data_IF_700157936418
#
_entry.id   IF_700157936418
#
_cell.length_a   1.000
_cell.length_b   1.000
_cell.length_c   1.000
_cell.angle_alpha   90.00
_cell.angle_beta   90.00
_cell.angle_gamma   90.00
#
_symmetry.space_group_name_H-M   'P 1'
#
loop_
_entity.id
_entity.type
_entity.pdbx_description
1 polymer ?
#
# COMPACT_ATOMS: atom_id res chain seq x y z
N UNK A 1 8.43 -47.65 -37.63
CA UNK A 1 10.10 -46.87 -38.04
C UNK A 1 10.60 -46.10 -37.50
N UNK A 2 11.33 -45.64 -35.94
CA UNK A 2 11.76 -46.00 -35.78
C UNK A 2 11.36 -45.82 -34.01
N UNK A 3 10.98 -46.54 -33.16
CA UNK A 3 10.95 -46.42 -31.60
C UNK A 3 11.91 -46.02 -31.25
N UNK A 4 12.80 -44.94 -30.13
CA UNK A 4 13.65 -44.86 -29.21
C UNK A 4 13.21 -45.06 -27.55
N UNK A 5 13.06 -46.41 -27.18
CA UNK A 5 12.88 -46.57 -25.64
C UNK A 5 14.18 -45.86 -25.25
N UNK A 6 13.53 -44.95 -23.91
CA UNK A 6 14.75 -44.65 -23.13
C UNK A 6 14.50 -45.53 -22.05
N UNK A 7 15.74 -46.04 -21.88
CA UNK A 7 16.13 -47.20 -20.77
C UNK A 7 16.23 -45.82 -19.28
N UNK A 8 15.99 -46.11 -18.48
CA UNK A 8 16.53 -46.35 -16.93
C UNK A 8 17.52 -45.52 -16.60
N UNK A 9 16.71 -44.30 -15.69
CA UNK A 9 17.83 -43.74 -14.37
C UNK A 9 17.02 -44.02 -13.13
N UNK A 10 17.98 -45.00 -12.45
CA UNK A 10 17.87 -45.63 -10.74
C UNK A 10 17.24 -44.67 -9.91
N UNK A 11 16.05 -45.34 -9.59
CA UNK A 11 16.01 -44.95 -7.57
C UNK A 11 16.66 -44.09 -7.40
N UNK A 12 17.27 -43.71 -6.76
CA UNK A 12 18.11 -42.98 -5.64
C UNK A 12 17.16 -42.88 -4.32
N UNK A 13 17.24 -43.80 -3.52
CA UNK A 13 17.01 -43.63 -2.55
C UNK A 13 17.81 -42.83 -1.63
N UNK A 14 17.53 -41.49 -1.24
CA UNK A 14 18.18 -40.68 -0.50
C UNK A 14 17.29 -40.66 1.08
N UNK A 15 17.80 -41.65 1.76
CA UNK A 15 18.04 -41.69 3.18
C UNK A 15 17.60 -40.56 3.77
N UNK A 16 17.12 -40.12 4.96
CA UNK A 16 16.72 -39.21 5.80
C UNK A 16 18.06 -38.64 6.38
N UNK A 17 18.79 -37.77 6.83
CA UNK A 17 19.55 -37.32 7.30
C UNK A 17 18.85 -36.05 7.92
N UNK A 18 17.74 -36.55 9.22
CA UNK A 18 17.35 -35.27 9.81
C UNK A 18 18.83 -35.10 10.85
N UNK A 19 19.40 -33.74 10.15
CA UNK A 19 20.32 -32.72 10.97
C UNK A 19 19.29 -32.09 12.30
N UNK A 20 19.40 -32.84 13.38
CA UNK A 20 18.90 -32.34 14.47
C UNK A 20 20.31 -31.27 14.96
N UNK A 21 20.32 -29.70 14.22
CA UNK A 21 20.84 -28.96 14.21
C UNK A 21 20.41 -28.43 15.78
N UNK A 22 20.70 -28.70 17.33
CA UNK A 22 20.81 -28.01 18.35
C UNK A 22 21.21 -26.29 18.07
N UNK A 23 20.06 -25.77 17.96
CA UNK A 23 20.16 -24.27 18.01
C UNK A 23 20.50 -23.95 19.30
N UNK A 24 21.67 -23.65 19.72
CA UNK A 24 22.30 -22.75 20.93
C UNK A 24 21.61 -21.25 19.84
N UNK A 25 20.48 -20.49 20.49
CA UNK A 25 20.03 -19.30 20.57
C UNK A 25 21.11 -18.35 20.89
N UNK A 26 22.17 -18.58 20.26
CA UNK A 26 22.38 -17.32 19.96
C UNK A 26 21.82 -16.18 18.82
N UNK A 27 21.01 -15.81 19.71
CA UNK A 27 19.73 -14.42 19.30
C UNK A 27 21.38 -13.29 18.49
N UNK A 28 21.00 -13.83 16.99
CA UNK A 28 22.16 -13.03 16.27
C UNK A 28 21.00 -11.64 16.33
N UNK A 29 21.72 -10.46 16.84
CA UNK A 29 20.99 -9.50 16.73
C UNK A 29 21.03 -9.36 14.69
N UNK A 30 19.66 -9.02 14.63
CA UNK A 30 19.26 -8.73 13.56
C UNK A 30 20.03 -7.26 12.67
N UNK A 31 20.70 -6.80 12.01
CA UNK A 31 21.51 -5.37 11.51
C UNK A 31 20.33 -4.58 11.13
N UNK A 32 19.79 -3.98 12.29
CA UNK A 32 19.07 -2.78 12.27
C UNK A 32 19.85 -1.73 12.13
N UNK A 33 19.54 -0.36 11.47
CA UNK A 33 19.89 0.90 11.45
C UNK A 33 18.76 2.04 12.08
N UNK A 34 20.16 1.91 12.82
CA UNK A 34 19.19 2.94 13.87
C UNK A 34 19.23 4.63 13.51
N UNK A 35 19.95 4.56 12.41
CA UNK A 35 20.50 6.13 12.06
C UNK A 35 19.84 6.46 11.04
N UNK A 36 19.17 5.66 10.71
CA UNK A 36 17.42 5.91 9.68
C UNK A 36 16.60 6.89 10.69
N UNK A 37 16.52 8.22 9.92
CA UNK A 37 15.24 8.82 10.60
C UNK A 37 13.92 8.88 9.56
N UNK A 38 12.61 8.80 10.32
CA UNK A 38 11.46 8.75 9.33
C UNK A 38 11.65 10.03 8.84
N UNK A 39 11.18 10.14 7.20
CA UNK A 39 10.12 11.47 6.83
C UNK A 39 8.46 11.44 6.71
N UNK A 40 8.07 12.79 7.92
CA UNK A 40 6.85 12.94 8.08
C UNK A 40 5.95 13.59 6.54
N UNK A 41 5.12 12.81 6.15
CA UNK A 41 4.42 13.31 4.71
C UNK A 41 3.00 13.31 5.50
N UNK A 42 2.29 13.89 4.31
CA UNK A 42 0.87 13.66 4.16
C UNK A 42 0.44 13.78 2.46
N UNK A 43 -0.58 13.07 2.35
CA UNK A 43 -1.41 12.43 1.21
C UNK A 43 -3.10 13.70 1.21
N UNK A 44 -2.63 13.82 0.32
CA UNK A 44 -4.28 14.91 0.32
C UNK A 44 -4.67 14.46 -1.17
N UNK A 45 -6.12 14.01 -1.24
CA UNK A 45 -6.65 13.91 -2.25
C UNK A 45 -7.63 14.73 -2.27
N UNK A 46 -7.92 15.36 -3.49
CA UNK A 46 -8.90 16.03 -3.95
C UNK A 46 -9.82 15.47 -4.91
N UNK A 47 -11.20 15.92 -4.60
CA UNK A 47 -12.36 15.61 -5.93
C UNK A 47 -12.80 16.57 -6.42
N UNK A 48 -13.56 15.86 -7.04
CA UNK A 48 -14.06 16.82 -8.23
C UNK A 48 -15.70 16.45 -9.16
N UNK A 49 -16.37 17.04 -9.32
CA UNK A 49 -17.66 16.34 -9.76
C UNK A 49 -18.12 17.24 -10.78
N UNK A 50 -17.91 16.51 -12.31
CA UNK A 50 -18.43 17.68 -13.13
C UNK A 50 -19.88 16.77 -13.77
N UNK A 51 -21.00 17.60 -14.37
CA UNK A 51 -22.32 17.75 -14.60
C UNK A 51 -22.81 18.56 -15.58
N UNK A 52 -24.44 18.05 -15.43
CA UNK A 52 -25.22 19.38 -16.84
C UNK A 52 -26.55 19.09 -16.01
N UNK A 53 -27.05 19.77 -16.90
CA UNK A 53 -28.39 20.05 -16.20
C UNK A 53 -29.75 18.79 -16.00
N UNK A 54 -28.82 17.63 -16.80
CA UNK A 54 -29.80 16.22 -16.58
C UNK A 54 -28.32 14.72 -15.31
N UNK A 55 -27.58 15.78 -14.81
CA UNK A 55 -26.88 15.06 -14.16
C UNK A 55 -25.99 14.75 -13.87
N UNK A 56 -24.64 13.94 -13.16
CA UNK A 56 -23.63 13.77 -13.38
C UNK A 56 -22.96 13.25 -14.38
N UNK A 57 -21.50 13.52 -15.15
CA UNK A 57 -21.00 13.09 -16.13
C UNK A 57 -19.71 12.73 -15.38
N UNK A 58 -18.81 12.84 -14.92
CA UNK A 58 -17.65 12.71 -14.52
C UNK A 58 -17.71 12.78 -12.76
N UNK A 59 -17.28 11.52 -11.84
CA UNK A 59 -16.36 11.77 -10.83
C UNK A 59 -14.85 11.75 -10.75
N UNK A 60 -14.21 12.59 -10.66
CA UNK A 60 -12.78 11.96 -10.47
C UNK A 60 -12.14 13.21 -9.24
N UNK A 61 -10.77 12.37 -9.22
CA UNK A 61 -10.14 12.76 -8.05
C UNK A 61 -8.49 12.77 -8.85
N UNK A 62 -7.55 13.48 -7.83
CA UNK A 62 -6.20 13.80 -7.55
C UNK A 62 -5.70 13.49 -6.66
N UNK A 63 -4.60 12.90 -6.34
CA UNK A 63 -3.89 12.66 -4.91
C UNK A 63 -2.44 13.27 -4.86
N UNK A 64 -2.01 14.00 -4.16
CA UNK A 64 -0.59 14.83 -4.07
C UNK A 64 0.01 14.32 -2.77
N UNK A 65 1.06 14.74 -2.65
CA UNK A 65 2.24 14.09 -1.53
C UNK A 65 2.93 15.22 -1.23
N UNK A 66 3.45 15.61 -0.16
CA UNK A 66 4.17 17.04 0.57
C UNK A 66 4.58 15.95 1.83
N UNK A 67 5.56 17.38 2.01
CA UNK A 67 6.54 16.75 3.36
C UNK A 67 5.41 17.89 4.44
N UNK A 68 5.94 17.04 5.61
CA UNK A 68 5.04 18.05 6.83
C UNK A 68 6.38 18.53 7.73
N UNK A 69 5.93 19.62 7.99
CA UNK A 69 6.88 19.92 9.24
C UNK A 69 8.08 20.92 8.48
N UNK A 70 9.13 21.54 9.29
CA UNK A 70 10.71 22.05 8.76
C UNK A 70 11.40 21.15 8.02
N UNK A 71 11.61 19.80 8.65
CA UNK A 71 12.64 18.58 8.38
C UNK A 71 14.29 19.36 8.64
N UNK A 72 14.20 20.34 9.25
CA UNK A 72 15.41 20.87 8.69
C UNK A 72 16.61 20.02 9.54
N UNK A 73 17.64 19.85 8.79
CA UNK A 73 18.46 18.71 9.37
C UNK A 73 18.40 17.42 8.61
N UNK A 74 17.41 16.41 8.18
CA UNK A 74 17.74 15.55 7.58
C UNK A 74 17.81 15.41 6.57
N UNK A 75 18.16 16.17 5.52
CA UNK A 75 18.74 16.52 4.31
C UNK A 75 18.47 16.00 2.88
N UNK A 76 16.81 15.86 3.28
CA UNK A 76 15.89 15.55 2.32
C UNK A 76 15.51 16.77 1.13
N UNK A 77 16.44 17.83 1.17
CA UNK A 77 16.03 19.13 -0.05
C UNK A 77 15.31 18.41 -1.19
N UNK A 78 16.62 17.43 -1.82
CA UNK A 78 15.89 16.84 -2.78
C UNK A 78 14.79 15.56 -3.32
N UNK A 79 14.60 15.43 -2.08
CA UNK A 79 13.46 14.69 -2.00
C UNK A 79 12.29 15.95 -2.22
N UNK A 80 12.04 16.90 -1.53
CA UNK A 80 10.98 17.93 -1.40
C UNK A 80 10.73 18.48 -2.84
N UNK A 81 11.64 19.11 -3.30
CA UNK A 81 12.08 19.43 -5.05
C UNK A 81 11.00 18.06 -6.14
N UNK A 82 11.77 16.67 -5.65
CA UNK A 82 11.22 15.55 -6.69
C UNK A 82 9.74 15.65 -6.25
N UNK A 83 9.03 15.91 -4.92
CA UNK A 83 7.70 15.43 -4.87
C UNK A 83 6.98 16.89 -5.15
N UNK A 84 7.49 17.93 -5.18
CA UNK A 84 7.00 19.02 -5.55
C UNK A 84 6.66 19.14 -7.20
N UNK A 85 7.90 18.69 -7.98
CA UNK A 85 7.90 18.14 -9.25
C UNK A 85 6.35 17.41 -9.66
N UNK A 86 6.18 16.16 -8.99
CA UNK A 86 5.62 15.06 -8.86
C UNK A 86 4.16 15.58 -8.44
N UNK A 87 3.62 16.38 -7.75
CA UNK A 87 2.66 16.87 -7.63
C UNK A 87 2.29 17.91 -8.78
N UNK A 88 3.57 18.62 -9.38
CA UNK A 88 3.09 19.58 -10.70
C UNK A 88 2.43 18.39 -11.82
N UNK A 89 2.98 17.44 -12.20
CA UNK A 89 2.81 16.64 -13.58
C UNK A 89 1.75 16.00 -13.15
N UNK A 90 0.91 15.32 -11.40
CA UNK A 90 -0.56 14.99 -11.38
C UNK A 90 -1.06 16.21 -11.57
N UNK A 91 -0.99 17.54 -11.46
CA UNK A 91 -1.94 18.34 -11.51
C UNK A 91 -1.98 18.20 -12.87
N UNK A 92 -1.34 18.75 -14.09
CA UNK A 92 -1.11 18.24 -15.45
C UNK A 92 -1.52 17.02 -15.90
N UNK A 93 -1.57 16.29 -15.52
CA UNK A 93 -2.27 14.55 -15.59
C UNK A 93 -3.63 14.56 -15.82
N UNK A 94 -4.03 15.32 -14.44
CA UNK A 94 -5.22 15.11 -13.95
C UNK A 94 -6.32 15.92 -14.47
N UNK A 95 -5.43 17.19 -15.26
CA UNK A 95 -6.02 17.80 -16.33
C UNK A 95 -6.76 17.32 -17.92
N UNK A 96 -5.27 16.86 -17.74
CA UNK A 96 -5.60 16.67 -19.73
C UNK A 96 -6.57 15.06 -19.52
N UNK A 97 -6.31 14.39 -18.49
CA UNK A 97 -7.22 13.12 -18.52
C UNK A 97 -8.41 13.65 -18.18
N UNK A 98 -8.74 14.29 -17.34
CA UNK A 98 -10.37 14.57 -17.06
C UNK A 98 -10.91 15.53 -17.74
N UNK A 99 -10.07 16.40 -18.83
CA UNK A 99 -10.60 17.00 -20.30
C UNK A 99 -11.19 16.04 -20.95
N UNK A 100 -10.28 14.62 -21.42
CA UNK A 100 -10.77 13.66 -22.39
C UNK A 100 -11.84 13.23 -21.69
N UNK A 101 -11.42 12.53 -20.94
CA UNK A 101 -12.94 11.81 -19.99
C UNK A 101 -14.35 12.70 -20.20
N UNK A 102 -14.78 13.81 -19.87
CA UNK A 102 -15.31 14.37 -19.48
C UNK A 102 -16.02 14.83 -21.34
N UNK A 103 -15.39 15.13 -22.41
CA UNK A 103 -15.69 14.89 -23.16
C UNK A 103 -16.33 13.24 -23.85
N UNK A 104 -15.88 12.43 -23.48
CA UNK A 104 -16.37 11.13 -23.81
C UNK A 104 -17.54 10.90 -23.24
N UNK A 105 -17.56 10.89 -22.27
CA UNK A 105 -19.08 11.11 -21.32
C UNK A 105 -19.94 11.69 -21.79
N UNK A 106 -19.63 13.22 -22.55
CA UNK A 106 -20.95 13.35 -22.88
C UNK A 106 -21.19 12.91 -24.33
N UNK A 107 -20.31 12.83 -24.75
CA UNK A 107 -20.65 12.21 -26.28
C UNK A 107 -21.18 10.23 -26.20
N UNK A 108 -21.14 9.63 -24.77
CA UNK A 108 -21.70 8.55 -24.69
C UNK A 108 -22.86 8.93 -24.24
N UNK A 109 -23.19 10.04 -23.60
CA UNK A 109 -24.47 10.46 -22.79
C UNK A 109 -25.55 10.78 -23.95
N UNK A 110 -25.07 11.74 -24.81
CA UNK A 110 -25.73 11.62 -26.14
C UNK A 110 -26.03 11.06 -26.82
N UNK A 111 -25.14 9.58 -27.51
CA UNK A 111 -25.69 8.70 -28.02
C UNK A 111 -26.07 7.65 -27.48
N UNK A 112 -26.47 7.47 -26.07
CA UNK A 112 -27.51 6.55 -25.55
C UNK A 112 -28.63 7.39 -25.21
N UNK A 113 -28.63 8.86 -25.48
CA UNK A 113 -30.34 9.29 -24.94
C UNK A 113 -31.04 8.98 -26.54
N UNK A 114 -30.20 8.29 -27.94
CA UNK A 114 -30.85 7.67 -29.07
C UNK A 114 -31.03 6.82 -28.76
N UNK A 115 -31.13 5.13 -27.97
CA UNK A 115 -31.36 4.56 -27.65
C UNK A 115 -32.52 4.67 -26.48
N UNK A 116 -33.65 3.46 -26.04
CA UNK A 116 -34.14 3.41 -25.55
C UNK A 116 -33.87 1.75 -24.66
N UNK A 117 -34.25 1.28 -23.74
CA UNK A 117 -34.16 2.01 -22.15
C UNK A 117 -32.86 2.72 -21.97
N UNK A 118 -32.78 4.47 -21.78
CA UNK A 118 -31.14 5.16 -21.46
C UNK A 118 -31.50 5.05 -20.09
N UNK A 119 -30.03 4.33 -19.38
CA UNK A 119 -29.65 4.83 -18.25
C UNK A 119 -27.72 5.28 -18.35
N UNK A 120 -27.63 6.77 -18.19
CA UNK A 120 -26.11 6.61 -18.11
C UNK A 120 -25.39 7.02 -17.00
N UNK A 121 -24.97 6.05 -16.52
CA UNK A 121 -24.28 6.03 -15.35
C UNK A 121 -22.76 7.23 -15.41
N UNK A 122 -22.31 7.91 -14.35
CA UNK A 122 -21.16 8.97 -14.10
C UNK A 122 -20.16 8.07 -14.70
N UNK A 123 -19.16 8.63 -15.69
CA UNK A 123 -17.75 7.73 -15.64
C UNK A 123 -16.81 8.54 -14.19
N UNK A 124 -15.92 7.57 -14.17
CA UNK A 124 -14.98 7.75 -13.01
C UNK A 124 -13.58 7.93 -13.46
N UNK A 125 -12.81 8.60 -12.55
CA UNK A 125 -11.25 8.40 -12.38
C UNK A 125 -10.53 8.50 -11.27
N UNK A 126 -10.42 7.88 -10.38
CA UNK A 126 -10.42 7.85 -8.87
C UNK A 126 -8.63 7.32 -8.54
N UNK A 127 -8.05 8.21 -7.79
CA UNK A 127 -6.76 8.25 -7.75
C UNK A 127 -6.46 8.07 -5.92
N UNK A 128 -4.74 7.35 -5.86
CA UNK A 128 -5.12 7.74 -3.79
C UNK A 128 -3.29 7.01 -4.10
N UNK A 129 -2.61 7.17 -2.73
CA UNK A 129 -0.96 7.04 -2.60
C UNK A 129 -1.25 6.63 -1.62
N UNK A 130 -0.76 5.00 -1.70
CA UNK A 130 0.08 4.59 -0.10
C UNK A 130 1.60 5.00 -0.13
N UNK A 131 2.03 5.49 1.45
CA UNK A 131 3.12 5.50 1.56
C UNK A 131 3.89 4.19 2.46
N UNK A 132 4.70 3.20 1.22
CA UNK A 132 5.27 2.29 1.63
C UNK A 132 6.54 2.48 2.68
N UNK A 133 7.36 3.17 2.35
CA UNK A 133 8.75 4.36 2.72
C UNK A 133 8.38 5.38 3.07
N UNK A 134 8.79 5.92 3.92
CA UNK A 134 9.53 7.87 4.14
C UNK A 134 10.61 7.54 4.73
N UNK A 135 11.74 7.62 4.70
CA UNK A 135 12.76 7.72 5.85
C UNK A 135 13.99 8.98 4.91
N UNK A 136 14.92 8.49 5.46
CA UNK A 136 16.20 9.33 5.30
C UNK A 136 17.04 8.49 3.99
N UNK A 137 17.05 7.06 4.37
CA UNK A 137 17.37 6.38 2.88
C UNK A 137 16.52 6.70 1.45
N UNK A 138 15.07 6.23 1.80
CA UNK A 138 14.66 6.07 0.14
C UNK A 138 12.84 6.77 0.71
N UNK A 139 12.06 7.53 0.09
CA UNK A 139 10.33 7.55 -0.19
C UNK A 139 10.18 6.82 -1.30
N UNK A 140 8.91 5.95 -1.10
CA UNK A 140 8.28 4.56 -1.70
C UNK A 140 6.83 4.65 -2.15
N UNK A 141 6.31 5.16 -2.95
CA UNK A 141 4.85 5.81 -3.18
C UNK A 141 4.29 4.54 -3.98
N UNK A 142 2.91 3.77 -3.71
CA UNK A 142 2.20 3.22 -4.36
C UNK A 142 0.86 3.96 -4.81
N UNK A 143 1.08 4.79 -6.15
CA UNK A 143 -0.15 5.01 -6.49
C UNK A 143 -1.29 4.10 -7.23
N UNK A 144 -2.44 4.34 -6.33
CA UNK A 144 -3.67 4.05 -7.28
C UNK A 144 -4.32 4.72 -8.09
N UNK A 145 -4.90 3.75 -9.06
CA UNK A 145 -5.52 4.83 -10.32
C UNK A 145 -6.62 3.30 -10.47
N UNK A 146 -7.83 4.03 -11.03
CA UNK A 146 -9.10 3.43 -11.66
C UNK A 146 -9.75 4.32 -12.51
N UNK A 147 -10.51 4.18 -13.34
CA UNK A 147 -11.22 4.42 -14.15
C UNK A 147 -12.22 3.82 -14.99
N UNK A 148 -13.55 4.69 -14.98
CA UNK A 148 -14.89 3.88 -15.52
C UNK A 148 -14.97 4.97 -16.70
N UNK A 149 -15.41 4.18 -17.68
CA UNK A 149 -15.93 5.26 -18.91
C UNK A 149 -16.91 4.50 -19.63
N UNK A 150 -17.75 3.65 -19.15
CA UNK A 150 -18.52 2.70 -19.42
C UNK A 150 -18.60 1.23 -19.90
N UNK A 151 -19.13 0.21 -20.11
CA UNK A 151 -19.25 -0.95 -19.83
C UNK A 151 -19.17 -1.74 -18.79
N UNK A 152 -19.15 -3.34 -18.66
CA UNK A 152 -19.36 -3.81 -17.72
C UNK A 152 -18.49 -3.92 -16.47
N UNK A 153 -17.45 -3.29 -16.48
CA UNK A 153 -16.19 -3.05 -15.47
C UNK A 153 -15.35 -1.89 -15.63
N UNK A 154 -14.99 -1.22 -14.74
CA UNK A 154 -13.86 0.16 -15.10
C UNK A 154 -12.31 -0.47 -15.01
N UNK A 155 -11.30 0.01 -15.05
CA UNK A 155 -9.88 -0.67 -15.18
C UNK A 155 -9.19 0.18 -13.63
N UNK A 156 -8.36 -0.94 -13.28
CA UNK A 156 -7.70 -0.21 -12.18
C UNK A 156 -5.99 -0.74 -12.05
N UNK A 157 -5.46 0.12 -11.04
CA UNK A 157 -4.19 -0.49 -11.16
C UNK A 157 -3.01 0.05 -10.23
N UNK A 158 -1.88 -0.37 -9.85
CA UNK A 158 -1.09 0.43 -9.46
C UNK A 158 0.04 0.65 -9.98
N UNK A 159 0.62 1.91 -9.54
CA UNK A 159 2.19 2.23 -10.06
C UNK A 159 2.91 2.39 -8.81
N UNK A 160 4.31 1.66 -8.62
CA UNK A 160 5.08 2.36 -7.51
C UNK A 160 6.22 3.36 -8.23
N UNK A 161 6.61 4.30 -7.32
CA UNK A 161 7.37 5.93 -7.81
C UNK A 161 8.23 5.49 -6.21
N UNK A 162 9.61 5.25 -6.58
CA UNK A 162 10.65 5.27 -5.71
C UNK A 162 12.05 6.21 -5.50
N UNK A 163 12.08 6.94 -4.67
CA UNK A 163 12.76 8.47 -4.22
C UNK A 163 13.89 7.70 -3.76
N UNK A 164 15.52 7.88 -4.06
CA UNK A 164 16.47 8.23 -2.72
C UNK A 164 16.22 9.65 -2.18
N UNK A 165 15.62 9.58 -0.95
CA UNK A 165 15.78 10.42 0.39
C UNK A 165 16.07 11.84 0.33
N UNK A 166 17.49 11.35 0.20
CA UNK A 166 18.45 12.70 -0.48
C UNK A 166 19.06 13.45 -1.10
N UNK A 167 18.45 12.86 -2.33
CA UNK A 167 18.69 13.20 -3.57
C UNK A 167 17.68 13.74 -4.20
N UNK A 168 16.91 13.05 -4.10
CA UNK A 168 15.20 13.16 -4.68
C UNK A 168 15.62 12.75 -6.00
N UNK A 169 16.63 11.55 -6.66
CA UNK A 169 16.61 11.17 -7.65
C UNK A 169 15.52 10.12 -7.40
N UNK A 170 14.43 10.22 -8.13
CA UNK A 170 13.73 8.81 -9.02
C UNK A 170 14.50 7.04 -9.50
N UNK A 171 14.49 6.23 -8.58
CA UNK A 171 15.17 5.13 -8.32
C UNK A 171 14.77 3.90 -9.50
N UNK A 172 15.41 3.78 -10.43
CA UNK A 172 14.89 2.48 -11.39
C UNK A 172 15.82 1.35 -10.54
N UNK A 173 15.31 -0.06 -11.50
CA UNK A 173 15.95 -1.10 -10.58
C UNK A 173 17.48 -1.57 -10.58
N UNK A 174 18.13 -0.84 -11.34
CA UNK A 174 19.31 -1.18 -11.77
C UNK A 174 20.38 0.32 -10.79
N UNK A 175 19.50 1.26 -9.71
CA UNK A 175 19.72 1.77 -9.18
C UNK A 175 20.08 0.93 -7.55
N UNK A 176 18.84 0.18 -7.38
CA UNK A 176 18.76 -0.72 -6.15
C UNK A 176 19.25 -2.01 -5.76
N UNK A 177 18.92 -2.53 -7.37
CA UNK A 177 19.53 -4.30 -7.31
C UNK A 177 21.27 -4.37 -8.02
N UNK A 178 21.92 -5.02 -7.64
CA UNK A 178 23.00 -5.74 -7.90
C UNK A 178 22.65 -6.66 -9.41
N UNK A 179 22.03 -7.47 -9.59
CA UNK A 179 21.87 -8.44 -10.12
C UNK A 179 20.23 -8.32 -11.02
N UNK A 180 20.20 -8.18 -12.26
CA UNK A 180 18.83 -8.59 -12.45
C UNK A 180 18.39 -9.76 -13.32
N UNK A 181 19.05 -10.78 -13.50
CA UNK A 181 18.62 -12.46 -12.87
C UNK A 181 18.40 -12.27 -12.15
N UNK A 182 19.07 -12.79 -10.69
CA UNK A 182 18.96 -13.32 -9.37
C UNK A 182 17.75 -12.57 -9.18
N UNK A 183 17.34 -11.13 -9.37
CA UNK A 183 16.15 -10.60 -8.48
C UNK A 183 14.78 -11.16 -10.19
N UNK A 184 15.01 -11.28 -11.38
CA UNK A 184 13.74 -12.33 -11.97
C UNK A 184 13.65 -13.78 -11.84
N UNK A 185 14.46 -14.53 -11.29
CA UNK A 185 14.66 -15.69 -10.55
C UNK A 185 13.83 -15.60 -9.01
N UNK A 186 14.06 -14.71 -7.99
CA UNK A 186 13.48 -14.24 -7.37
C UNK A 186 12.17 -13.79 -7.26
N UNK A 187 12.13 -12.83 -7.91
CA UNK A 187 10.42 -12.53 -8.44
C UNK A 187 9.46 -14.04 -8.48
N UNK A 188 9.79 -14.66 -9.61
CA UNK A 188 9.05 -15.96 -10.00
C UNK A 188 9.03 -16.85 -9.40
N UNK A 189 9.94 -17.19 -8.31
CA UNK A 189 9.83 -18.02 -7.32
C UNK A 189 8.95 -17.66 -6.05
N UNK A 190 9.24 -16.20 -5.73
CA UNK A 190 7.83 -15.48 -4.89
C UNK A 190 6.56 -15.62 -5.49
N UNK A 191 6.42 -15.38 -6.54
CA UNK A 191 5.18 -15.79 -6.81
C UNK A 191 4.21 -16.85 -6.87
N UNK A 192 5.41 -18.25 -7.50
CA UNK A 192 4.57 -19.10 -7.14
C UNK A 192 4.42 -20.22 -5.59
N UNK A 193 5.35 -19.54 -4.73
CA UNK A 193 5.16 -19.55 -3.39
C UNK A 193 3.82 -19.30 -2.91
N UNK A 194 3.42 -17.71 -3.47
CA UNK A 194 2.06 -17.09 -3.11
C UNK A 194 0.92 -17.25 -3.57
N UNK A 195 0.74 -17.69 -5.06
CA UNK A 195 -0.21 -17.98 -5.74
C UNK A 195 -0.28 -19.25 -6.51
N UNK A 196 -0.12 -20.28 -5.83
CA UNK A 196 0.43 -21.61 -5.81
C UNK A 196 -1.00 -22.37 -6.84
N UNK A 197 -2.58 -21.35 -7.13
CA UNK A 197 -3.63 -21.95 -7.83
C UNK A 197 -3.70 -20.44 -8.65
N UNK A 198 -3.11 -19.97 -8.77
CA UNK A 198 -3.48 -18.89 -10.20
C UNK A 198 -3.38 -19.74 -11.41
N UNK A 199 -3.95 -18.75 -11.94
CA UNK A 199 -4.35 -19.20 -14.06
C UNK A 199 -3.04 -19.25 -14.32
N UNK A 200 -2.20 -18.48 -14.37
CA UNK A 200 -0.56 -18.92 -14.65
C UNK A 200 0.39 -19.90 -14.17
N UNK A 201 -0.20 -20.45 -13.07
CA UNK A 201 0.41 -22.07 -12.78
C UNK A 201 0.02 -23.30 -13.60
N UNK A 202 -0.99 -22.95 -14.65
CA UNK A 202 -1.61 -23.79 -15.65
C UNK A 202 -0.42 -24.74 -16.50
N UNK A 203 -0.79 -26.10 -16.56
CA UNK A 203 0.25 -26.73 -16.75
C UNK A 203 0.71 -26.83 -18.71
N UNK A 204 1.99 -26.22 -18.48
CA UNK A 204 2.33 -25.48 -20.08
C UNK A 204 2.49 -23.96 -20.29
N UNK A 205 1.51 -23.36 -19.53
CA UNK A 205 1.95 -21.93 -19.07
C UNK A 205 3.07 -21.38 -19.13
N UNK A 206 3.58 -20.38 -19.84
CA UNK A 206 5.30 -19.30 -19.60
C UNK A 206 4.96 -18.01 -19.23
N UNK A 207 3.28 -17.51 -19.00
CA UNK A 207 3.28 -16.60 -19.07
C UNK A 207 3.80 -15.79 -18.02
N UNK A 208 3.47 -15.84 -16.85
CA UNK A 208 4.31 -15.31 -15.45
C UNK A 208 5.63 -15.19 -16.22
N UNK A 209 7.04 -16.26 -16.58
CA UNK A 209 8.26 -16.06 -17.06
C UNK A 209 8.72 -15.43 -17.77
N UNK A 210 7.58 -15.23 -18.80
CA UNK A 210 7.96 -14.09 -19.91
C UNK A 210 7.65 -12.92 -19.42
N UNK A 211 6.43 -12.95 -19.08
CA UNK A 211 6.25 -11.44 -18.60
C UNK A 211 6.61 -10.56 -17.48
N UNK A 212 7.16 -11.48 -16.39
CA UNK A 212 8.19 -11.01 -15.16
C UNK A 212 9.62 -10.91 -16.05
N UNK A 213 10.12 -11.76 -16.94
CA UNK A 213 11.51 -11.71 -17.74
C UNK A 213 11.49 -10.02 -18.49
N UNK A 214 10.58 -9.62 -19.26
CA UNK A 214 10.34 -8.60 -19.85
C UNK A 214 10.34 -7.69 -19.43
N UNK A 215 9.27 -7.65 -18.16
CA UNK A 215 9.20 -6.45 -17.71
C UNK A 215 10.02 -5.89 -16.66
N UNK A 216 10.74 -6.72 -16.12
CA UNK A 216 12.25 -6.42 -15.23
C UNK A 216 13.34 -5.94 -16.45
N UNK A 217 13.65 -6.68 -17.60
CA UNK A 217 14.11 -6.25 -18.10
C UNK A 217 14.33 -4.69 -19.08
N UNK A 218 12.67 -4.58 -19.82
CA UNK A 218 12.42 -3.60 -20.04
C UNK A 218 12.11 -2.12 -19.53
N UNK A 219 12.40 -2.60 -17.74
CA UNK A 219 12.44 -1.66 -16.54
C UNK A 219 10.54 -0.78 -16.47
N UNK A 220 10.15 -1.87 -16.84
CA UNK A 220 8.38 -1.08 -16.77
C UNK A 220 7.59 -1.63 -15.78
N UNK A 221 8.21 -2.82 -15.10
CA UNK A 221 7.86 -3.46 -14.08
C UNK A 221 7.02 -2.36 -13.03
N UNK A 222 5.87 -2.41 -11.99
CA UNK A 222 5.72 -1.47 -10.40
C UNK A 222 6.48 -2.50 -9.77
N UNK A 223 6.89 -1.57 -8.64
CA UNK A 223 7.51 -1.86 -7.53
C UNK A 223 7.56 -0.61 -6.51
N UNK A 224 7.67 -1.16 -5.53
CA UNK A 224 7.43 -0.29 -3.97
C UNK A 224 8.78 -0.59 -3.53
N UNK A 225 9.67 0.17 -2.93
CA UNK A 225 11.14 -0.39 -2.22
C UNK A 225 9.80 0.27 -0.66
N UNK A 226 10.25 -0.89 0.27
CA UNK A 226 9.29 -1.43 1.50
C UNK A 226 10.93 -1.16 2.61
N UNK A 227 10.64 -1.05 4.02
CA UNK A 227 10.79 -0.97 4.55
C UNK A 227 12.15 -2.55 4.84
N UNK A 228 11.84 -3.52 4.71
CA UNK A 228 12.39 -4.63 4.75
C UNK A 228 12.87 -5.45 3.64
N UNK A 229 12.09 -4.73 2.11
CA UNK A 229 12.44 -5.01 0.84
C UNK A 229 12.35 -4.49 -0.23
N UNK A 230 11.41 -5.36 -0.96
CA UNK A 230 10.64 -4.56 -2.15
C UNK A 230 9.63 -5.50 -3.17
N UNK A 231 8.49 -5.02 -2.98
CA UNK A 231 7.42 -5.89 -3.60
C UNK A 231 7.15 -4.92 -5.12
N UNK A 232 7.06 -6.09 -5.73
CA UNK A 232 6.79 -5.78 -7.22
C UNK A 232 5.40 -6.56 -7.43
N UNK A 233 4.56 -5.59 -8.30
CA UNK A 233 3.40 -5.48 -8.72
C UNK A 233 3.06 -6.08 -10.29
N UNK A 234 2.27 -6.78 -10.48
CA UNK A 234 2.02 -6.84 -11.87
C UNK A 234 -0.28 -6.49 -11.85
N UNK A 235 -0.28 -5.67 -11.93
CA UNK A 235 -1.35 -5.34 -12.57
C UNK A 235 -3.11 -6.61 -13.35
N UNK A 236 -3.94 -6.29 -12.98
CA UNK A 236 -4.64 -7.41 -13.56
C UNK A 236 -4.64 -7.22 -14.98
N UNK A 237 -4.51 -8.23 -15.74
CA UNK A 237 -4.61 -9.09 -17.24
C UNK A 237 -2.96 -8.92 -17.90
N UNK A 238 -1.76 -8.52 -16.72
CA UNK A 238 -0.60 -8.85 -17.48
C UNK A 238 -0.62 -10.37 -16.80
N UNK A 239 -0.37 -10.96 -15.84
CA UNK A 239 -0.28 -12.25 -15.82
C UNK A 239 -1.54 -13.16 -15.53
N UNK A 240 -2.31 -12.27 -15.07
CA UNK A 240 -3.79 -13.66 -15.21
C UNK A 240 -4.67 -12.58 -15.25
N UNK A 241 -6.03 -12.66 -15.49
CA UNK A 241 -7.26 -12.05 -15.13
C UNK A 241 -7.96 -11.43 -14.89
N UNK A 242 -8.92 -9.99 -14.65
CA UNK A 242 -9.28 -9.08 -14.01
C UNK A 242 -9.97 -9.68 -12.70
N UNK A 243 -10.13 -10.56 -13.01
CA UNK A 243 -11.38 -11.27 -11.75
C UNK A 243 -10.19 -11.93 -10.99
N UNK A 244 -8.82 -11.91 -11.29
CA UNK A 244 -7.58 -12.44 -10.10
C UNK A 244 -6.94 -11.35 -9.46
N UNK A 245 -6.96 -9.94 -10.24
CA UNK A 245 -7.14 -8.58 -9.27
C UNK A 245 -5.63 -8.75 -9.76
N UNK A 246 -5.01 -7.72 -8.81
CA UNK A 246 -3.61 -7.67 -8.81
C UNK A 246 -3.12 -8.68 -7.78
N UNK A 247 -1.56 -9.32 -8.49
CA UNK A 247 -0.70 -9.86 -8.27
C UNK A 247 0.80 -9.32 -7.83
N UNK A 248 1.68 -9.76 -6.78
CA UNK A 248 2.37 -9.01 -5.99
C UNK A 248 3.48 -10.27 -5.98
N UNK A 249 4.72 -9.79 -5.40
CA UNK A 249 6.02 -10.53 -4.84
C UNK A 249 6.75 -9.67 -4.32
N UNK A 250 6.92 -10.22 -3.10
CA UNK A 250 8.26 -9.08 -2.15
C UNK A 250 9.10 -10.31 -1.64
N UNK A 251 10.15 -9.05 -2.10
CA UNK A 251 11.47 -9.80 -1.51
C UNK A 251 12.36 -9.10 -0.83
N UNK A 252 12.44 -10.08 0.61
CA UNK A 252 12.76 -9.27 1.82
C UNK A 252 14.84 -9.46 1.04
N UNK A 253 14.83 -8.34 2.11
CA UNK A 253 16.46 -8.32 2.23
C UNK A 253 17.27 -10.01 2.60
N UNK A 254 16.74 -10.32 3.90
CA UNK A 254 17.23 -11.47 4.45
C UNK A 254 17.19 -12.79 3.73
N UNK A 255 16.05 -12.92 2.98
CA UNK A 255 16.06 -13.94 1.79
C UNK A 255 17.21 -13.68 0.88
N UNK A 256 17.39 -12.65 0.27
CA UNK A 256 18.69 -12.75 -1.10
C UNK A 256 19.75 -12.16 -0.76
N UNK A 257 20.16 -12.07 0.41
CA UNK A 257 21.85 -11.91 0.66
C UNK A 257 22.67 -11.13 -0.07
N UNK A 258 22.96 -9.73 -0.97
CA UNK A 258 23.67 -9.50 -1.73
C UNK A 258 22.77 -9.04 -3.14
N UNK A 259 21.44 -9.21 -3.07
CA UNK A 259 21.04 -8.79 -4.45
C UNK A 259 20.31 -7.43 -4.44
N UNK A 260 20.40 -6.76 -3.32
CA UNK A 260 20.16 -5.37 -2.83
C UNK A 260 21.72 -4.83 -2.47
N UNK A 261 21.53 -3.58 -3.12
CA UNK A 261 22.69 -2.55 -2.77
C UNK A 261 22.66 -2.10 -1.57
N UNK A 262 23.79 -2.14 -0.66
CA UNK A 262 23.66 -1.74 0.24
C UNK A 262 23.62 -0.69 1.10
N UNK A 263 23.37 0.47 0.61
CA UNK A 263 22.75 1.84 0.52
C UNK A 263 20.98 1.50 0.87
N UNK A 264 20.56 0.44 -0.20
CA UNK A 264 18.92 0.36 0.13
C UNK A 264 18.68 -0.94 0.76
N UNK A 265 19.54 -1.87 1.16
CA UNK A 265 19.37 -2.99 1.84
C UNK A 265 19.32 -3.02 3.35
N UNK A 266 19.27 -1.21 4.32
CA UNK A 266 19.38 -1.33 5.55
C UNK A 266 18.10 -1.25 5.99
N UNK A 267 17.71 -1.81 6.93
CA UNK A 267 16.13 -1.58 7.41
C UNK A 267 16.27 -1.15 9.00
N UNK A 268 15.29 -0.48 8.70
CA UNK A 268 14.99 0.81 10.17
C UNK A 268 14.42 -0.44 11.23
N UNK A 269 15.03 0.06 12.38
CA UNK A 269 14.90 -0.48 13.57
C UNK A 269 13.43 -0.66 14.10
N UNK A 270 12.62 0.49 14.11
CA UNK A 270 10.86 1.18 14.02
C UNK A 270 10.45 1.50 12.72
N UNK A 271 9.15 0.69 12.05
CA UNK A 271 9.08 1.70 11.08
C UNK A 271 7.74 1.67 11.04
N UNK A 272 6.65 2.90 10.16
CA UNK A 272 5.61 2.32 9.82
C UNK A 272 5.47 2.34 8.31
N UNK A 273 4.64 1.81 7.55
CA UNK A 273 4.47 1.11 6.02
C UNK A 273 3.10 1.47 5.65
N UNK A 274 2.48 2.09 4.50
CA UNK A 274 1.01 1.96 4.27
C UNK A 274 0.86 0.87 4.04
N UNK A 275 -0.44 0.09 3.88
CA UNK A 275 -0.88 -0.84 3.05
C UNK A 275 -1.80 -0.57 2.34
N UNK A 276 -2.03 -1.21 0.91
CA UNK A 276 -2.79 -1.17 -0.17
C UNK A 276 -3.80 -2.18 0.22
N UNK A 277 -5.27 -1.68 0.58
CA UNK A 277 -6.25 -2.39 0.92
C UNK A 277 -6.36 -3.46 0.23
N UNK A 278 -7.43 -5.04 0.71
CA UNK A 278 -7.34 -5.86 -0.12
C UNK A 278 -6.21 -6.85 -1.16
N UNK A 279 -4.77 -6.29 -0.50
CA UNK A 279 -4.07 -6.58 -1.52
C UNK A 279 -3.21 -7.69 -0.37
N UNK A 280 -3.23 -8.95 -0.07
CA UNK A 280 -1.90 -9.88 0.73
C UNK A 280 -0.51 -9.47 0.38
N UNK A 281 -0.05 -8.84 1.12
CA UNK A 281 1.47 -7.87 1.31
C UNK A 281 2.12 -9.19 1.89
N UNK A 282 3.82 -9.76 1.45
CA UNK A 282 4.10 -10.43 2.59
C UNK A 282 5.07 -9.10 3.29
N UNK A 283 5.50 -9.71 4.51
CA UNK A 283 6.37 -8.58 5.02
C UNK A 283 7.23 -8.86 5.90
N UNK A 284 8.64 -8.82 6.10
CA UNK A 284 9.18 -8.96 7.16
C UNK A 284 9.44 -7.35 8.26
N UNK A 285 9.69 -8.08 9.52
CA UNK A 285 9.54 -7.52 10.56
C UNK A 285 11.31 -6.75 10.74
N UNK A 286 11.20 -5.86 12.04
CA UNK A 286 12.78 -5.18 12.33
C UNK A 286 13.20 -6.95 13.44
N UNK A 287 12.78 -7.69 14.04
CA UNK A 287 13.08 -8.90 14.24
C UNK A 287 13.52 -10.14 13.44
N UNK A 288 13.23 -9.87 12.03
CA UNK A 288 13.51 -10.73 10.86
C UNK A 288 12.56 -11.56 10.56
N UNK A 289 11.47 -12.26 11.76
CA UNK A 289 10.40 -12.54 10.80
C UNK A 289 9.49 -12.06 10.00
N UNK A 290 9.17 -12.69 9.26
CA UNK A 290 8.19 -12.60 8.43
C UNK A 290 6.62 -12.84 8.44
N UNK A 291 5.47 -12.42 7.71
CA UNK A 291 4.23 -12.74 7.70
C UNK A 291 3.25 -12.24 6.60
N UNK A 292 2.34 -12.48 5.94
CA UNK A 292 1.46 -12.47 4.67
C UNK A 292 0.30 -11.30 5.97
N UNK A 293 0.16 -9.74 5.43
CA UNK A 293 -0.73 -8.94 6.03
C UNK A 293 -1.69 -8.88 5.01
N UNK A 294 -2.70 -8.62 5.13
CA UNK A 294 -3.62 -7.88 4.57
C UNK A 294 -4.67 -8.01 5.12
N UNK A 295 -5.26 -6.22 4.89
CA UNK A 295 -6.17 -5.64 5.57
C UNK A 295 -7.13 -5.08 4.23
N UNK A 296 -8.97 -5.35 4.22
CA UNK A 296 -9.31 -5.16 3.94
C UNK A 296 -10.76 -4.59 4.06
N UNK A 297 -11.68 -3.47 3.75
CA UNK A 297 -13.33 -3.32 3.75
C UNK A 297 -13.92 -4.45 3.26
N UNK A 298 -15.09 -4.62 4.79
CA UNK A 298 -16.60 -5.74 4.37
C UNK A 298 -17.53 -5.21 4.40
N UNK A 299 -18.76 -5.31 3.75
CA UNK A 299 -19.94 -4.75 3.85
C UNK A 299 -20.19 -4.45 5.40
N UNK A 300 -19.98 -5.37 6.24
CA UNK A 300 -19.86 -5.39 8.28
C UNK A 300 -18.97 -4.55 8.31
N UNK A 301 -17.64 -4.60 8.10
CA UNK A 301 -16.54 -4.59 8.87
C UNK A 301 -15.24 -4.16 8.29
N UNK A 302 -14.43 -4.45 8.87
CA UNK A 302 -12.66 -4.36 8.37
C UNK A 302 -12.40 -5.93 8.79
N UNK A 303 -11.46 -6.54 7.25
CA UNK A 303 -11.06 -7.67 7.51
C UNK A 303 -9.50 -7.74 7.57
N UNK A 304 -9.16 -8.15 8.46
CA UNK A 304 -7.57 -8.36 9.56
C UNK A 304 -6.76 -9.71 8.74
N UNK A 305 -5.99 -10.20 8.33
CA UNK A 305 -5.62 -11.47 8.04
C UNK A 305 -3.85 -10.65 8.50
N UNK A 306 -3.51 -12.13 9.68
CA UNK A 306 -1.93 -11.79 10.02
C UNK A 306 -1.79 -13.11 10.49
N UNK A 307 0.02 -14.06 10.24
CA UNK A 307 -0.29 -15.38 10.63
C UNK A 307 -1.19 -16.09 10.65
N UNK A 308 -1.60 -16.25 9.11
CA UNK A 308 -2.99 -17.40 8.74
C UNK A 308 -3.80 -17.11 9.37
N UNK A 309 -4.14 -16.25 10.03
CA UNK A 309 -6.10 -16.44 11.14
C UNK A 309 -6.17 -15.21 9.85
N UNK A 310 -7.34 -15.07 10.01
CA UNK A 310 -8.65 -13.91 9.81
C UNK A 310 -9.47 -13.47 11.49
N UNK A 311 -9.34 -12.58 11.33
CA UNK A 311 -10.28 -11.69 12.30
C UNK A 311 -10.89 -10.45 11.21
N UNK A 312 -12.25 -10.49 11.47
CA UNK A 312 -13.46 -9.58 10.87
C UNK A 312 -13.97 -8.50 12.14
N UNK A 313 -13.70 -7.37 12.32
CA UNK A 313 -13.86 -6.30 13.27
C UNK A 313 -15.54 -5.60 12.89
N UNK A 314 -16.39 -5.78 13.31
CA UNK A 314 -17.55 -5.53 12.73
C UNK A 314 -18.17 -3.91 13.00
N UNK A 315 -19.34 -3.45 13.04
CA UNK A 315 -19.45 -1.82 12.77
C UNK A 315 -18.79 -0.99 11.74
N UNK A 316 -18.22 -1.16 11.12
CA UNK A 316 -17.06 -0.37 10.25
C UNK A 316 -17.67 -0.41 8.36
N UNK A 317 -17.95 0.85 7.94
CA UNK A 317 -17.98 0.36 6.84
C UNK A 317 -16.72 1.33 5.71
N UNK A 318 -17.06 0.88 4.28
CA UNK A 318 -16.21 1.42 2.94
C UNK A 318 -14.76 1.18 3.11
N UNK A 319 -13.98 2.11 2.61
CA UNK A 319 -12.27 1.60 2.59
C UNK A 319 -12.05 1.68 4.05
N UNK A 320 -10.86 0.95 3.96
CA UNK A 320 -9.39 1.11 5.06
C UNK A 320 -8.38 1.49 4.58
N UNK A 321 -7.72 2.15 5.52
CA UNK A 321 -6.14 2.65 5.41
C UNK A 321 -5.83 2.05 6.00
N UNK A 322 -5.00 0.93 5.99
CA UNK A 322 -4.34 0.30 6.78
C UNK A 322 -2.69 0.97 6.89
N UNK A 323 -2.11 1.14 7.80
CA UNK A 323 -0.52 1.19 8.13
C UNK A 323 -0.48 -0.46 9.15
N UNK A 324 1.18 -0.52 8.50
CA UNK A 324 1.65 -1.67 9.62
C UNK A 324 2.40 -0.80 10.29
N UNK A 325 2.96 -0.99 11.48
CA UNK A 325 3.84 -0.74 12.37
C UNK A 325 4.67 -1.92 13.24
N UNK A 326 5.81 -1.28 12.71
CA UNK A 326 7.40 -2.65 13.21
C UNK A 326 7.76 -1.86 14.02
N UNK A 327 7.96 -2.29 15.84
CA UNK A 327 8.78 -1.75 16.44
C UNK A 327 10.27 -2.41 16.66
N UNK A 328 11.23 -1.95 17.27
CA UNK A 328 12.40 -2.81 17.49
C UNK A 328 12.51 -3.57 18.69
N UNK A 329 11.42 -3.80 19.41
CA UNK A 329 11.59 -4.18 21.01
C UNK A 329 10.34 -5.92 20.13
N UNK A 330 10.17 -6.11 19.14
CA UNK A 330 9.56 -7.10 18.42
C UNK A 330 8.09 -6.78 18.79
N UNK A 331 7.59 -5.59 19.00
CA UNK A 331 5.80 -5.47 18.81
C UNK A 331 5.24 -4.42 17.54
N UNK A 332 4.22 -5.04 17.10
CA UNK A 332 3.69 -4.82 15.87
C UNK A 332 2.01 -4.65 15.80
N UNK A 333 1.64 -3.35 15.18
CA UNK A 333 0.22 -3.54 15.08
C UNK A 333 0.12 -3.22 13.56
N UNK A 334 -1.10 -3.01 13.60
CA UNK A 334 -1.96 -2.08 12.17
C UNK A 334 -3.06 -1.26 13.06
N UNK A 335 -2.62 -0.04 12.90
CA UNK A 335 -3.35 1.42 12.58
C UNK A 335 -4.39 1.15 11.40
N UNK A 336 -5.16 0.92 11.43
CA UNK A 336 -6.55 1.16 10.55
C UNK A 336 -7.31 2.66 10.32
N UNK A 337 -7.74 3.04 9.22
CA UNK A 337 -8.77 4.21 9.09
C UNK A 337 -9.86 3.64 8.73
N UNK A 338 -10.66 3.51 9.17
CA UNK A 338 -12.46 3.19 8.53
C UNK A 338 -13.65 3.78 8.85
N UNK A 339 -14.17 4.24 8.33
CA UNK A 339 -15.59 4.60 8.75
C UNK A 339 -16.41 3.84 9.88
N UNK A 340 -16.55 4.54 11.49
CA UNK A 340 -17.62 3.53 11.92
C UNK A 340 -19.33 3.35 10.98
N UNK A 341 -20.08 2.71 11.12
CA UNK A 341 -21.52 2.57 11.23
C UNK A 341 -22.28 3.79 11.16
N UNK A 342 -22.97 4.58 11.15
CA UNK A 342 -23.70 5.75 10.98
C UNK A 342 -22.52 6.68 11.72
N UNK A 343 -21.12 7.05 11.83
CA UNK A 343 -20.26 7.67 11.46
C UNK A 343 -19.88 8.49 10.15
N UNK A 344 -19.47 9.52 9.54
CA UNK A 344 -18.95 10.27 8.24
C UNK A 344 -17.80 10.21 8.10
N UNK A 345 -16.91 10.29 8.90
CA UNK A 345 -14.95 10.34 9.61
C UNK A 345 -14.86 9.50 10.03
N UNK A 346 -13.61 8.88 8.87
CA UNK A 346 -12.55 7.51 9.48
C UNK A 346 -12.22 8.08 11.07
N UNK A 347 -12.35 6.89 11.93
CA UNK A 347 -11.68 6.44 13.06
C UNK A 347 -10.75 5.29 12.89
N UNK A 348 -9.58 5.83 13.89
CA UNK A 348 -8.71 4.39 14.13
C UNK A 348 -9.10 3.59 14.60
N UNK A 349 -8.71 2.84 13.92
CA UNK A 349 -8.65 1.10 15.30
C UNK A 349 -7.23 0.35 14.88
N UNK A 350 -6.75 0.01 16.28
CA UNK A 350 -5.34 -1.07 16.52
C UNK A 350 -5.99 -2.30 16.54
N UNK A 351 -4.84 -2.79 15.70
CA UNK A 351 -5.01 -4.20 16.03
C UNK A 351 -3.26 -5.12 16.43
N UNK A 352 -3.62 -5.72 17.61
CA UNK A 352 -1.86 -6.52 18.20
C UNK A 352 -2.23 -7.70 17.30
N UNK A 353 -0.68 -7.57 16.06
CA UNK A 353 -0.26 -8.87 15.58
C UNK A 353 1.12 -9.00 15.73
N UNK A 354 1.78 -8.62 17.07
CA UNK A 354 2.93 -9.15 17.85
C UNK A 354 2.95 -10.64 17.80
N UNK A 355 1.78 -11.19 17.90
CA UNK A 355 2.02 -12.80 17.87
C UNK A 355 1.25 -13.62 17.38
N UNK A 356 1.20 -13.50 15.76
CA UNK A 356 0.96 -13.62 14.99
C UNK A 356 -0.45 -13.81 14.34
N UNK A 357 -1.70 -13.99 15.22
CA UNK A 357 -2.92 -13.90 15.26
C UNK A 357 -3.11 -12.42 15.47
N UNK A 358 -4.34 -11.77 14.99
CA UNK A 358 -4.57 -10.33 15.17
C UNK A 358 -6.01 -10.34 16.09
N UNK A 359 -5.54 -9.30 17.23
CA UNK A 359 -6.44 -9.10 18.03
C UNK A 359 -6.40 -7.81 18.11
N UNK A 360 -7.96 -7.17 18.36
CA UNK A 360 -8.30 -6.12 18.58
C UNK A 360 -8.12 -5.53 19.77
N UNK A 361 -7.48 -4.44 19.77
CA UNK A 361 -6.97 -3.62 21.31
C UNK A 361 -8.05 -1.99 21.54
N UNK A 362 -8.96 -2.93 22.12
CA UNK A 362 -9.77 -1.57 22.60
C UNK A 362 -9.23 -0.14 23.53
N UNK A 363 -9.42 0.87 22.83
CA UNK A 363 -9.54 2.42 23.09
C UNK A 363 -10.82 3.04 22.91
N UNK A 364 -10.93 3.92 24.21
CA UNK A 364 -12.19 4.58 23.95
C UNK A 364 -12.09 5.92 22.83
N UNK A 365 -11.01 6.34 23.20
CA UNK A 365 -10.70 7.69 22.55
C UNK A 365 -11.48 7.34 21.08
N UNK A 366 -11.42 8.91 20.50
CA UNK A 366 -11.83 8.61 19.02
C UNK A 366 -10.63 9.61 18.01
N UNK A 367 -10.11 9.01 17.77
CA UNK A 367 -8.98 9.47 16.94
C UNK A 367 -9.15 9.36 15.71
N UNK A 368 -8.13 9.66 15.22
CA UNK A 368 -8.23 9.66 13.65
C UNK A 368 -7.34 10.32 12.77
N UNK A 369 -6.34 9.41 11.51
CA UNK A 369 -5.20 10.38 10.72
C UNK A 369 -5.71 11.46 9.77
N UNK A 370 -6.98 11.18 9.96
CA UNK A 370 -7.65 11.90 8.97
C UNK A 370 -7.26 13.83 9.27
N UNK A 371 -7.10 14.43 8.56
CA UNK A 371 -6.50 15.84 8.92
C UNK A 371 -7.75 17.02 9.33
N UNK A 372 -8.48 16.84 8.09
CA UNK A 372 -9.56 17.88 7.62
C UNK A 372 -10.12 17.18 8.31
N UNK A 373 -10.88 16.71 9.40
CA UNK A 373 -11.94 16.50 10.24
C UNK A 373 -12.81 17.77 10.62
N UNK A 374 -13.41 18.74 10.44
CA UNK A 374 -13.95 19.88 10.73
C UNK A 374 -14.42 19.92 12.76
N UNK A 375 -14.15 21.33 13.30
CA UNK A 375 -14.34 20.87 15.00
C UNK A 375 -15.20 20.30 15.36
N UNK A 376 -16.50 20.56 14.78
CA UNK A 376 -17.47 20.51 15.24
C UNK A 376 -18.54 19.25 14.31
N UNK A 377 -17.49 18.19 13.99
CA UNK A 377 -17.99 17.43 13.31
C UNK A 377 -19.33 16.23 13.54
N UNK A 378 -19.42 16.04 15.03
CA UNK A 378 -20.30 15.24 15.58
C UNK A 378 -21.86 16.25 15.84
N UNK A 379 -21.78 17.77 15.39
CA UNK A 379 -22.76 18.40 15.91
C UNK A 379 -23.30 19.03 14.36
N UNK A 380 -22.10 19.02 13.45
CA UNK A 380 -22.74 19.78 11.79
C UNK A 380 -23.79 18.89 11.27
N UNK A 381 -24.36 18.92 10.66
CA UNK A 381 -25.42 18.57 9.26
C UNK A 381 -24.19 19.06 8.01
N UNK A 382 -23.06 17.98 8.05
CA UNK A 382 -22.61 18.30 6.24
C UNK A 382 -23.62 18.24 5.37
N UNK A 383 -22.94 18.73 4.16
CA UNK A 383 -24.28 18.32 3.24
C UNK A 383 -23.45 17.34 2.59
N UNK A 384 -23.85 16.14 2.52
CA UNK A 384 -23.42 14.94 2.07
C UNK A 384 -22.85 14.99 0.43
N UNK A 385 -23.46 16.05 0.13
CA UNK A 385 -23.36 16.72 -1.23
C UNK A 385 -22.22 17.34 -1.77
N UNK A 386 -21.81 18.10 -0.67
CA UNK A 386 -20.63 18.73 -0.17
C UNK A 386 -18.93 17.76 -0.19
N UNK A 387 -18.66 17.01 -1.29
CA UNK A 387 -18.01 15.78 -0.80
C UNK A 387 -16.38 16.72 -0.75
N UNK A 388 -15.67 16.37 0.45
CA UNK A 388 -14.21 17.04 0.85
C UNK A 388 -13.29 16.70 0.65
N UNK A 389 -12.23 17.05 0.25
CA UNK A 389 -11.20 16.77 0.49
C UNK A 389 -10.77 15.70 1.29
N UNK A 390 -10.13 14.48 1.14
CA UNK A 390 -9.45 13.57 1.95
C UNK A 390 -8.00 14.08 2.22
N UNK A 391 -7.45 14.40 3.58
CA UNK A 391 -6.34 14.74 3.94
C UNK A 391 -5.66 13.71 4.98
N UNK A 392 -4.60 12.94 4.87
CA UNK A 392 -4.12 12.16 5.53
C UNK A 392 -2.86 12.37 6.12
N UNK A 393 -2.33 12.48 7.44
CA UNK A 393 -0.99 12.82 8.14
C UNK A 393 -0.62 11.21 7.86
N UNK A 394 0.51 10.97 7.27
CA UNK A 394 1.11 9.83 7.05
C UNK A 394 1.78 9.32 8.38
N UNK A 395 1.47 8.20 9.09
CA UNK A 395 2.15 7.84 10.11
C UNK A 395 3.78 7.21 9.73
N UNK A 396 4.90 7.64 9.74
CA UNK A 396 6.13 7.35 9.39
C UNK A 396 6.76 7.02 10.49
N UNK A 397 6.96 7.55 11.37
CA UNK A 397 7.38 7.22 12.64
C UNK A 397 7.05 7.04 13.88
N UNK A 398 6.74 5.97 14.15
CA UNK A 398 6.25 5.28 15.62
C UNK A 398 6.38 6.07 16.94
N UNK A 399 7.07 6.83 17.03
CA UNK A 399 7.50 7.59 18.11
C UNK A 399 7.05 9.40 18.12
N UNK A 400 6.61 9.59 16.94
CA UNK A 400 6.72 11.21 16.44
C UNK A 400 4.96 11.06 15.22
N UNK A 401 4.18 10.66 15.74
CA UNK A 401 2.89 10.87 14.44
C UNK A 401 1.38 11.87 14.89
N UNK A 402 1.32 12.52 13.97
CA UNK A 402 0.16 13.61 13.91
C UNK A 402 -1.08 12.66 13.80
N UNK A 403 -1.86 12.69 15.07
CA UNK A 403 -3.36 11.83 14.72
C UNK A 403 -4.38 14.04 15.01
N UNK A 404 -5.88 13.52 14.52
CA UNK A 404 -6.56 14.49 14.96
C UNK A 404 -7.64 13.16 16.32
N UNK A 405 -7.78 14.35 16.98
CA UNK A 405 -8.40 13.80 18.32
C UNK A 405 -9.68 14.30 18.70
N UNK A 406 -10.76 14.00 18.82
CA UNK A 406 -12.47 14.46 19.31
C UNK A 406 -12.04 14.83 20.96
N UNK A 407 -12.60 16.06 21.60
CA UNK A 407 -12.81 15.57 22.97
C UNK A 407 -14.38 15.86 23.10
N UNK A 408 -14.84 14.75 23.81
CA UNK A 408 -16.24 14.37 24.18
C UNK A 408 -16.93 15.40 24.87
N UNK A 409 -16.05 16.55 25.80
CA UNK A 409 -16.57 17.47 27.11
C UNK A 409 -16.87 18.87 25.73
N UNK A 410 -15.71 18.96 25.26
CA UNK A 410 -16.12 20.30 24.22
C UNK A 410 -17.06 20.21 23.16
N UNK A 411 -16.99 19.04 22.56
CA UNK A 411 -17.42 18.37 21.07
C UNK A 411 -16.84 19.14 20.16
N UNK A 412 -15.19 19.35 20.18
CA UNK A 412 -13.96 20.00 18.94
C UNK A 412 -13.39 18.97 19.12
N UNK A 413 -12.60 18.59 17.50
CA UNK A 413 -11.38 18.06 17.35
C UNK A 413 -10.42 19.06 17.51
N UNK A 414 -9.28 18.29 17.52
CA UNK A 414 -7.88 19.42 17.83
C UNK A 414 -6.87 18.24 17.05
N UNK A 415 -5.98 18.73 16.58
CA UNK A 415 -4.69 18.50 16.04
C UNK A 415 -3.85 17.93 17.44
N UNK A 416 -3.07 16.77 17.68
CA UNK A 416 -2.04 16.46 18.52
C UNK A 416 -0.73 15.15 18.02
N UNK A 417 0.31 15.20 18.63
CA UNK A 417 1.21 14.74 18.11
C UNK A 417 1.63 13.21 19.32
N UNK A 418 0.99 12.04 18.43
CA UNK A 418 1.15 10.53 19.66
C UNK A 418 2.10 10.29 19.17
N UNK A 419 3.01 9.17 19.92
CA UNK A 419 3.49 7.48 19.55
C UNK A 419 2.38 6.78 20.11
N UNK A 420 3.13 5.36 19.66
CA UNK A 420 3.07 4.20 20.03
C UNK A 420 2.95 3.78 21.48
N UNK A 421 1.27 3.66 22.41
CA UNK A 421 1.89 3.01 23.42
C UNK A 421 2.29 1.72 24.06
N UNK A 422 2.35 1.33 25.25
CA UNK A 422 3.09 0.34 25.71
C UNK A 422 2.58 -0.74 24.97
N UNK A 423 0.95 -0.80 25.45
CA UNK A 423 -0.46 -1.69 25.20
C UNK A 423 -0.66 -0.86 23.51
N UNK A 424 0.05 -0.47 22.29
CA UNK A 424 -0.29 -0.31 21.00
C UNK A 424 -1.52 1.22 20.94
N UNK A 425 -2.18 1.50 21.78
CA UNK A 425 -2.77 2.17 21.81
C UNK A 425 -1.93 4.09 22.02
N UNK A 426 -2.24 4.95 21.19
CA UNK A 426 -1.82 5.92 20.71
C UNK A 426 -1.60 6.70 22.07
N UNK A 427 -0.60 7.11 22.20
CA UNK A 427 -0.28 7.97 23.94
C UNK A 427 0.21 9.62 23.08
N UNK A 428 -0.59 10.03 23.33
CA UNK A 428 -0.46 11.73 23.62
C UNK A 428 0.87 12.07 24.13
N UNK A 429 1.77 12.48 22.98
CA UNK A 429 3.35 13.29 23.58
C UNK A 429 2.54 14.78 23.66
N UNK A 430 3.01 14.90 25.35
CA UNK A 430 2.70 16.49 26.26
C UNK A 430 4.18 17.22 24.95
N UNK A 431 4.17 17.82 24.72
CA UNK A 431 5.13 18.90 24.11
C UNK A 431 5.22 20.35 24.75
#
# INVERSE_FOLDING_TARGET
MAVFQYKGLKKAIVAGMVLALSASLCEAEIPVDRSIQPVQLSVNTKYYWDGDKDGDLLWSSKTLVSVVGSEKGKGISGLQDSLWQYCKDVNKKHKDIREGILDAAKQEKALRKEYQPYVFYPFEHCTDVYIRRADTVATSLLEFSHTYEGGVHGMYGVRGRNFDSRSGKELSLTDVFTDTNVLIGAIEAQLRRDYPKATFMEEGSTLMEDMVSRMVLDEVISWSLDPCGATFYFNPYVIGCYAEGIFNATILYDDYPGLFKEKYASMPASYCMELYPYLPVRTGFADGSSTVVEVGGTDSGVRVVAGGQTLVDSGFKGEARPVLVSLADGRRYLYVDAVEEGEQFERTRVYDISNGAPVTVPFKNWLSRRENVPANYKRANFDKNKKMEKNFYIMSDPDDFFMTAFNEETGETYKEVFKIGADGIPEQLIR
#
